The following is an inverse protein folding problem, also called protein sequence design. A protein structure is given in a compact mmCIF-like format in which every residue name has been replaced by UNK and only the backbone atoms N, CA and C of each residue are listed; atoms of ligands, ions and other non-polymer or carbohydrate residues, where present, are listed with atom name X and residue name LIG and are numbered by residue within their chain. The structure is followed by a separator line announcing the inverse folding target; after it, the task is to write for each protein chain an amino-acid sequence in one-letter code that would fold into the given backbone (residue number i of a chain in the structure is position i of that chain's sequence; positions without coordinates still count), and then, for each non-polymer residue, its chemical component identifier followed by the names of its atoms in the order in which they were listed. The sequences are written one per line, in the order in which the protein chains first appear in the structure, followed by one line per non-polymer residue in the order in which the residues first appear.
data_IF_014391746522
#
_entry.id   IF_014391746522
#
_cell.length_a   1.000
_cell.length_b   1.000
_cell.length_c   1.000
_cell.angle_alpha   90.00
_cell.angle_beta   90.00
_cell.angle_gamma   90.00
#
_symmetry.space_group_name_H-M   'P 1'
#
loop_
_entity.id
_entity.type
_entity.pdbx_description
1 polymer ?
#
# COMPACT_ATOMS: atom_id res chain seq x y z
N UNK A 1 -5.77 -12.93 12.20
CA UNK A 1 -4.46 -12.02 12.36
C UNK A 1 -5.14 -10.98 11.15
N UNK A 2 -4.30 -9.76 10.81
CA UNK A 2 -3.66 -9.42 9.63
C UNK A 2 -2.38 -9.15 9.67
N UNK A 3 -1.74 -9.76 8.25
CA UNK A 3 -0.59 -10.28 7.91
C UNK A 3 -0.22 -9.27 6.95
N UNK A 4 1.06 -8.72 7.40
CA UNK A 4 1.86 -7.67 6.86
C UNK A 4 2.11 -8.14 5.51
N UNK A 5 2.28 -7.79 4.19
CA UNK A 5 3.19 -8.61 3.60
C UNK A 5 4.02 -7.19 2.64
N UNK A 6 5.10 -7.58 1.77
CA UNK A 6 5.89 -6.47 1.16
C UNK A 6 4.65 -6.56 -0.09
N UNK A 7 4.67 -5.46 -0.70
CA UNK A 7 3.57 -5.07 -1.41
C UNK A 7 4.64 -5.84 -2.91
N UNK A 8 5.40 -6.08 -3.20
CA UNK A 8 6.42 -7.39 -4.92
C UNK A 8 5.70 -8.66 -4.48
N UNK A 9 5.01 -8.86 -3.14
CA UNK A 9 4.68 -10.29 -2.37
C UNK A 9 3.25 -10.19 -3.52
N UNK A 10 2.78 -9.33 -3.77
CA UNK A 10 1.42 -8.84 -4.20
C UNK A 10 1.47 -8.90 -5.85
N UNK A 11 0.86 -9.93 -6.97
CA UNK A 11 0.20 -9.91 -8.08
C UNK A 11 -0.06 -8.16 -8.80
N UNK A 12 0.22 -7.78 -9.71
CA UNK A 12 -0.31 -6.40 -10.53
C UNK A 12 -1.70 -7.15 -11.09
N UNK A 13 -2.00 -6.33 -10.49
CA UNK A 13 -3.98 -6.29 -11.30
C UNK A 13 -4.16 -5.10 -11.67
N UNK A 14 -5.11 -4.42 -12.33
CA UNK A 14 -5.62 -3.02 -12.94
C UNK A 14 -5.88 -2.25 -11.39
N UNK A 15 -6.51 -3.06 -10.57
CA UNK A 15 -7.16 -2.60 -9.66
C UNK A 15 -5.98 -2.27 -8.50
N UNK A 16 -5.13 -3.01 -8.28
CA UNK A 16 -3.86 -3.04 -7.35
C UNK A 16 -3.11 -1.48 -7.60
N UNK A 17 -2.72 -1.82 -8.90
CA UNK A 17 -2.28 -0.36 -9.36
C UNK A 17 -2.76 0.72 -9.38
N UNK A 18 -4.27 0.72 -9.90
CA UNK A 18 -5.17 1.90 -9.50
C UNK A 18 -4.96 2.59 -7.89
N UNK A 19 -4.82 1.77 -6.83
CA UNK A 19 -4.88 1.84 -5.70
C UNK A 19 -3.63 2.01 -5.43
N UNK A 20 -2.84 1.75 -5.66
CA UNK A 20 -1.16 2.33 -5.39
C UNK A 20 -1.03 3.23 -6.15
N UNK A 21 -1.25 3.67 -7.05
CA UNK A 21 -1.21 4.83 -7.86
C UNK A 21 -2.10 6.20 -7.00
N UNK A 22 -3.18 5.92 -6.41
CA UNK A 22 -3.66 6.70 -5.79
C UNK A 22 -3.20 7.21 -4.54
N UNK A 23 -2.60 6.40 -4.26
CA UNK A 23 -2.19 6.05 -2.56
C UNK A 23 -0.72 6.98 -3.18
N UNK A 24 0.48 6.76 -3.66
CA UNK A 24 0.78 7.53 -4.28
C UNK A 24 1.14 9.12 -4.70
N UNK A 25 -0.39 9.13 -5.16
CA UNK A 25 -0.65 10.61 -5.06
C UNK A 25 -1.04 11.33 -3.86
N UNK A 26 -1.51 10.23 -3.13
CA UNK A 26 -2.30 11.17 -1.88
C UNK A 26 -1.00 11.36 -0.90
N UNK A 27 0.00 10.43 -0.46
CA UNK A 27 1.43 10.39 -0.20
C UNK A 27 2.24 11.83 -0.42
N UNK A 28 2.09 11.71 -1.58
CA UNK A 28 3.27 13.14 -2.61
C UNK A 28 2.27 14.53 -2.76
N UNK A 29 0.81 14.79 -2.03
CA UNK A 29 -0.02 15.82 -1.80
C UNK A 29 0.46 15.88 -0.56
N UNK A 30 0.32 14.93 0.75
CA UNK A 30 0.69 15.24 2.27
C UNK A 30 1.83 15.77 2.47
N UNK A 31 3.06 14.90 1.10
CA UNK A 31 4.78 15.12 1.63
C UNK A 31 4.75 16.98 1.45
N UNK A 32 4.37 17.22 -0.30
CA UNK A 32 4.26 18.78 0.15
C UNK A 32 3.49 20.06 0.85
N UNK A 33 2.43 19.40 1.58
CA UNK A 33 2.14 19.87 2.46
C UNK A 33 2.12 20.14 3.79
N UNK A 34 2.98 19.49 4.00
CA UNK A 34 3.73 19.18 5.59
C UNK A 34 5.16 18.98 5.06
N UNK A 35 6.30 19.60 4.25
CA UNK A 35 7.24 19.59 4.09
C UNK A 35 8.06 18.63 4.20
N UNK A 36 7.71 17.12 4.01
CA UNK A 36 8.25 15.73 3.93
C UNK A 36 8.85 15.37 3.09
N UNK A 37 10.23 15.35 3.45
CA UNK A 37 11.55 15.08 1.84
C UNK A 37 10.94 13.78 1.21
N UNK A 38 10.97 13.42 -0.07
CA UNK A 38 11.04 12.10 -0.52
C UNK A 38 11.53 11.11 -0.43
N UNK A 39 12.82 11.21 -0.14
CA UNK A 39 13.61 10.55 0.92
C UNK A 39 13.11 10.00 2.58
N UNK A 40 12.54 10.47 3.00
CA UNK A 40 11.45 10.14 4.37
C UNK A 40 10.64 9.15 4.12
N UNK A 41 10.06 9.00 2.93
CA UNK A 41 8.97 8.41 2.72
C UNK A 41 9.36 7.09 2.87
N UNK A 42 9.08 6.13 3.46
CA UNK A 42 9.42 4.79 3.47
C UNK A 42 8.55 3.94 2.59
N UNK A 43 9.05 2.64 1.89
CA UNK A 43 8.65 1.40 0.82
C UNK A 43 6.83 1.59 1.21
N UNK A 44 5.92 1.11 0.53
CA UNK A 44 4.44 0.80 0.48
C UNK A 44 4.89 -0.53 0.93
N UNK A 45 3.75 -0.87 1.79
CA UNK A 45 3.68 -2.18 2.66
C UNK A 45 2.37 -2.73 2.19
N UNK A 46 1.86 -4.01 2.38
CA UNK A 46 0.39 -4.30 2.38
C UNK A 46 0.24 -5.17 3.42
N UNK A 47 -1.31 -5.29 4.25
CA UNK A 47 -1.99 -5.79 5.11
C UNK A 47 -3.14 -6.83 4.48
N UNK A 48 -3.00 -8.05 4.95
CA UNK A 48 -4.17 -8.76 4.21
C UNK A 48 -5.11 -9.25 5.51
N UNK A 49 -6.17 -8.78 5.11
CA UNK A 49 -7.79 -8.46 6.34
C UNK A 49 -8.11 -9.51 6.03
N UNK A 50 -8.71 -9.59 7.21
CA UNK A 50 -9.65 -11.17 7.69
C UNK A 50 -11.03 -11.38 6.36
N UNK A 51 -11.52 -10.13 5.97
CA UNK A 51 -12.41 -10.19 4.88
C UNK A 51 -11.42 -10.66 3.35
N UNK A 52 -10.76 -10.90 2.99
CA UNK A 52 -10.19 -11.07 2.29
C UNK A 52 -10.03 -10.25 1.00
N UNK A 53 -9.90 -8.92 1.82
CA UNK A 53 -9.18 -7.56 1.11
C UNK A 53 -8.11 -7.61 1.18
N UNK A 54 -7.24 -6.60 0.49
CA UNK A 54 -5.59 -6.08 0.91
C UNK A 54 -5.87 -4.48 1.26
N UNK A 55 -4.76 -4.08 2.28
CA UNK A 55 -5.19 -2.68 2.19
C UNK A 55 -3.61 -2.08 2.20
N UNK A 56 -3.16 -1.89 1.22
CA UNK A 56 -1.74 -0.86 0.86
C UNK A 56 -1.65 0.55 1.99
N UNK A 57 -0.35 0.46 2.09
CA UNK A 57 -0.45 1.55 3.11
C UNK A 57 1.16 1.89 3.45
N UNK A 58 1.34 2.99 3.68
CA UNK A 58 2.41 3.52 3.92
C UNK A 58 2.55 4.16 5.24
N UNK A 59 3.25 4.40 6.44
CA UNK A 59 3.78 4.61 7.75
C UNK A 59 4.69 6.08 7.61
N UNK A 60 3.69 7.62 7.14
CA UNK A 60 4.46 8.43 7.24
C UNK A 60 5.02 9.11 8.75
N UNK A 61 6.15 9.52 8.49
CA UNK A 61 6.40 10.26 9.73
C UNK A 61 5.68 11.27 10.29
N UNK A 62 5.59 11.79 11.83
CA UNK A 62 4.62 12.63 12.20
C UNK A 62 3.11 12.40 11.77
N UNK A 63 2.21 11.88 10.59
CA UNK A 63 1.44 11.89 10.22
C UNK A 63 0.54 10.70 10.19
N UNK A 64 1.10 9.11 10.43
CA UNK A 64 0.72 8.02 10.26
C UNK A 64 0.53 7.07 9.26
N UNK A 65 -0.27 6.82 9.75
CA UNK A 65 -0.64 5.43 8.26
C UNK A 65 -1.58 6.44 7.25
N UNK A 66 -0.92 6.16 6.03
CA UNK A 66 -1.61 6.42 5.13
C UNK A 66 -2.59 5.19 4.65
N UNK A 67 -3.62 4.98 3.87
CA UNK A 67 -3.42 3.41 3.55
C UNK A 67 -5.39 3.75 2.79
N UNK A 68 -4.92 2.59 1.46
CA UNK A 68 -6.32 2.60 0.66
C UNK A 68 -6.78 1.00 0.69
N UNK A 69 -7.79 0.77 0.26
CA UNK A 69 -8.59 -0.87 0.17
C UNK A 69 -8.45 -1.27 -1.20
N UNK A 70 -8.13 -2.30 -1.75
CA UNK A 70 -8.21 -3.39 -2.49
C UNK A 70 -9.24 -4.27 -2.11
N UNK A 71 -10.47 -4.14 -2.69
CA UNK A 71 -11.87 -5.15 -2.22
C UNK A 71 -11.00 -6.80 -2.74
N UNK A 72 -11.47 -7.52 -2.30
CA UNK A 72 -11.21 -9.20 -2.51
C UNK A 72 -11.79 -9.55 -4.36
N UNK A 73 -10.55 -10.24 -4.50
CA UNK A 73 -10.83 -10.88 -5.69
C UNK A 73 -10.31 -10.18 -6.87
N UNK A 74 -9.42 -9.07 -6.34
CA UNK A 74 -8.75 -8.23 -7.13
C UNK A 74 -7.19 -8.03 -7.13
N UNK A 75 -6.61 -9.03 -6.18
CA UNK A 75 -5.56 -8.76 -5.93
C UNK A 75 -4.92 -10.92 -5.59
N UNK A 76 -4.28 -11.38 -6.04
CA UNK A 76 -3.70 -12.25 -5.36
C UNK A 76 -2.08 -12.29 -4.61
N UNK A 77 -1.55 -13.41 -3.95
CA UNK A 77 -0.43 -13.38 -4.02
C UNK A 77 0.63 -13.47 -5.14
N UNK A 78 1.64 -13.35 -5.23
CA UNK A 78 2.74 -13.63 -6.08
C UNK A 78 3.24 -15.02 -5.48
N UNK A 79 3.38 -16.07 -6.46
CA UNK A 79 3.67 -17.25 -5.86
C UNK A 79 5.13 -17.38 -5.54
N UNK A 80 5.99 -17.19 -4.00
CA UNK A 80 6.90 -17.88 -4.04
C UNK A 80 7.30 -18.53 -5.22
N UNK A 81 8.60 -18.51 -5.77
CA UNK A 81 9.43 -19.54 -6.32
C UNK A 81 9.52 -20.49 -5.12
N UNK A 82 9.35 -21.57 -5.24
CA UNK A 82 10.07 -22.49 -4.25
C UNK A 82 11.56 -22.21 -4.51
#
# INVERSE_FOLDING_TARGET
MAEIVDLDQVNISPVVLAVWDELARHIGELAARYGISSKEIPDERARIEGDGSLTIFVELPRLGEVSLRVPPAHWERRFSKN
#
